data_IF_684616095124
#
_entry.id   IF_684616095124
#
_cell.length_a   1.000
_cell.length_b   1.000
_cell.length_c   1.000
_cell.angle_alpha   90.00
_cell.angle_beta   90.00
_cell.angle_gamma   90.00
#
_symmetry.space_group_name_H-M   'P 1'
#
loop_
_entity.id
_entity.type
_entity.pdbx_description
1 polymer ?
#
# COMPACT_ATOMS: atom_id res chain seq x y z
N UNK A 1 -15.00 0.75 -6.04
CA UNK A 1 -13.94 1.47 -7.34
C UNK A 1 -12.42 1.12 -6.94
N UNK A 2 -11.97 0.82 -7.24
CA UNK A 2 -10.14 0.50 -7.33
C UNK A 2 -9.57 1.65 -8.05
N UNK A 3 -8.78 2.39 -7.39
CA UNK A 3 -8.06 3.65 -8.43
C UNK A 3 -6.15 2.88 -7.67
N UNK A 4 -5.56 2.69 -8.62
CA UNK A 4 -4.09 2.35 -8.73
C UNK A 4 -3.13 3.78 -9.42
N UNK A 5 -2.29 4.08 -8.36
CA UNK A 5 -1.08 5.07 -8.47
C UNK A 5 -0.19 4.19 -8.65
N UNK A 6 0.63 4.47 -10.08
CA UNK A 6 2.07 4.00 -10.04
C UNK A 6 2.70 4.29 -10.17
N UNK A 7 3.96 4.69 -9.34
CA UNK A 7 4.64 5.96 -9.91
C UNK A 7 6.28 5.24 -9.54
N UNK A 8 7.34 6.24 -9.86
CA UNK A 8 8.83 5.69 -9.60
C UNK A 8 8.67 7.37 -8.03
N UNK A 9 9.35 7.02 -7.67
CA UNK A 9 10.23 7.87 -6.59
C UNK A 9 9.94 9.39 -6.86
N UNK A 10 9.90 10.27 -6.38
CA UNK A 10 10.11 12.09 -6.32
C UNK A 10 9.44 12.58 -7.64
N UNK A 11 7.86 11.83 -7.97
CA UNK A 11 6.80 12.06 -8.91
C UNK A 11 5.89 13.00 -8.42
N UNK A 12 5.80 13.56 -7.48
CA UNK A 12 4.71 14.11 -6.97
C UNK A 12 3.36 12.91 -5.82
N UNK A 13 3.51 11.49 -6.41
CA UNK A 13 2.59 10.62 -6.58
C UNK A 13 2.24 10.62 -4.91
N UNK A 14 2.87 10.78 -4.44
CA UNK A 14 2.95 10.89 -2.41
C UNK A 14 2.01 12.04 -2.15
N UNK A 15 2.27 13.47 -3.56
CA UNK A 15 1.33 14.54 -2.96
C UNK A 15 -0.12 14.25 -3.29
N UNK A 16 0.02 13.41 -4.62
CA UNK A 16 -1.42 12.92 -5.16
C UNK A 16 -2.05 12.07 -4.01
N UNK A 17 -1.84 11.01 -3.68
CA UNK A 17 -1.74 10.30 -2.57
C UNK A 17 -2.77 10.70 -1.21
N UNK A 18 -1.70 11.88 -0.96
CA UNK A 18 -2.45 12.54 0.57
C UNK A 18 -3.85 13.70 -0.03
N UNK A 19 -3.47 14.14 -1.29
CA UNK A 19 -5.02 14.40 -1.62
C UNK A 19 -6.43 13.38 -1.59
N UNK A 20 -5.97 12.17 -2.36
CA UNK A 20 -7.06 11.52 -1.99
C UNK A 20 -7.43 11.06 -0.52
N UNK A 21 -6.20 10.79 0.06
CA UNK A 21 -6.27 10.48 1.38
C UNK A 21 -6.96 11.92 2.52
N UNK A 22 -7.54 12.94 2.26
CA UNK A 22 -7.72 13.85 2.68
C UNK A 22 -9.45 13.36 2.70
N UNK A 23 -10.40 12.93 1.31
CA UNK A 23 -11.40 13.00 1.18
C UNK A 23 -12.33 11.46 1.87
N UNK A 24 -13.00 11.86 2.63
CA UNK A 24 -14.04 11.20 3.80
C UNK A 24 -14.00 9.92 3.21
N UNK A 25 -14.60 10.07 1.93
CA UNK A 25 -14.94 8.59 0.68
C UNK A 25 -14.19 7.41 -0.01
N UNK A 26 -13.14 7.58 0.74
CA UNK A 26 -12.11 6.81 -0.08
C UNK A 26 -10.54 6.63 1.43
N UNK A 27 -10.25 5.14 1.08
CA UNK A 27 -9.21 4.89 1.39
C UNK A 27 -7.77 5.03 0.94
N UNK A 28 -6.70 4.90 1.36
CA UNK A 28 -5.68 4.83 0.61
C UNK A 28 -4.74 3.98 1.30
N UNK A 29 -3.82 2.89 0.37
CA UNK A 29 -2.68 1.91 0.61
C UNK A 29 -1.40 2.77 0.26
N UNK A 30 -0.54 2.80 1.06
CA UNK A 30 0.98 3.16 0.75
C UNK A 30 1.84 1.89 0.27
N UNK A 31 2.06 1.99 -0.99
CA UNK A 31 3.49 0.66 -1.20
C UNK A 31 3.02 -0.11 -0.71
N UNK A 32 1.67 -1.10 -1.09
CA UNK A 32 1.00 -2.24 -0.43
C UNK A 32 1.69 -3.41 -0.83
N UNK A 33 2.77 -3.22 -1.86
CA UNK A 33 3.48 -4.71 -2.05
C UNK A 33 4.88 -4.55 -2.07
N UNK A 34 4.97 -3.81 -1.04
CA UNK A 34 6.62 -3.32 -0.78
C UNK A 34 6.88 -4.63 -0.05
N UNK A 35 6.59 -5.33 1.19
CA UNK A 35 6.91 -5.86 1.71
C UNK A 35 7.13 -7.09 0.86
N UNK A 36 6.09 -7.67 -0.26
CA UNK A 36 6.46 -9.03 -1.01
C UNK A 36 7.76 -8.75 -2.00
N UNK A 37 7.78 -7.60 -2.19
CA UNK A 37 9.42 -7.28 -3.00
C UNK A 37 10.46 -7.05 -2.19
N UNK A 38 10.26 -6.58 -1.04
CA UNK A 38 11.76 -6.97 -0.52
C UNK A 38 11.87 -8.81 -0.09
N UNK A 39 10.96 -9.30 0.22
CA UNK A 39 11.37 -10.88 0.26
C UNK A 39 11.45 -11.24 -1.20
N UNK A 40 10.98 -11.28 -1.95
CA UNK A 40 11.68 -11.62 -3.27
C UNK A 40 12.65 -11.43 -3.66
N UNK A 41 13.26 -10.09 -3.82
CA UNK A 41 14.40 -9.79 -4.43
C UNK A 41 15.57 -10.22 -3.16
N UNK A 42 15.60 -9.95 -2.08
CA UNK A 42 16.43 -9.71 -1.07
C UNK A 42 17.06 -8.73 -0.68
N UNK A 43 16.88 -7.84 -1.28
CA UNK A 43 17.35 -6.30 -1.72
C UNK A 43 17.46 -5.81 0.08
N UNK A 44 18.82 -5.27 -0.03
CA UNK A 44 19.19 -4.73 1.23
C UNK A 44 18.99 -3.39 1.76
N UNK A 45 17.62 -3.40 2.60
CA UNK A 45 17.00 -2.00 2.54
C UNK A 45 17.27 -1.87 4.09
N UNK A 46 17.40 -0.58 4.69
CA UNK A 46 17.05 0.36 5.61
C UNK A 46 16.09 -0.13 6.31
N UNK A 47 15.91 -0.99 7.59
CA UNK A 47 14.85 -0.80 8.09
C UNK A 47 13.87 -2.72 7.52
N UNK A 48 14.50 -3.21 6.73
CA UNK A 48 13.88 -4.51 5.76
C UNK A 48 13.18 -5.21 6.98
N UNK A 49 13.48 -5.47 8.20
CA UNK A 49 13.20 -6.00 9.33
C UNK A 49 11.79 -5.98 9.66
N UNK A 50 11.85 -4.30 10.01
CA UNK A 50 10.67 -3.39 10.22
C UNK A 50 9.32 -3.51 9.03
N UNK A 51 9.83 -3.38 8.09
CA UNK A 51 9.13 -3.82 7.10
C UNK A 51 8.54 -4.74 7.27
N UNK A 52 9.36 -6.13 7.13
CA UNK A 52 8.76 -7.18 7.03
C UNK A 52 7.96 -7.53 8.04
N UNK A 53 8.07 -7.30 8.86
CA UNK A 53 7.25 -7.50 10.46
C UNK A 53 5.33 -6.52 9.91
N UNK A 54 5.88 -5.35 9.52
CA UNK A 54 4.46 -4.48 9.29
C UNK A 54 3.94 -4.83 8.21
N UNK A 55 3.95 -5.57 7.03
CA UNK A 55 3.29 -5.63 5.83
C UNK A 55 3.44 -7.09 5.32
N UNK A 56 2.34 -7.49 4.46
CA UNK A 56 2.31 -8.42 4.24
C UNK A 56 3.28 -9.20 2.98
N UNK A 57 3.79 -10.37 3.05
CA UNK A 57 5.09 -10.39 2.26
C UNK A 57 4.58 -11.64 1.35
N UNK A 58 2.98 -11.92 1.21
CA UNK A 58 3.03 -12.61 -0.12
C UNK A 58 1.56 -11.84 -0.72
N UNK A 59 1.83 -11.80 -2.17
CA UNK A 59 1.27 -11.36 -2.86
C UNK A 59 -0.86 -11.71 -2.91
N UNK A 60 -1.17 -12.82 -2.66
CA UNK A 60 -2.69 -13.21 -2.43
C UNK A 60 -2.93 -12.09 -0.99
N UNK A 61 -1.95 -12.39 -0.31
CA UNK A 61 -2.67 -11.47 1.15
C UNK A 61 -2.59 -10.17 0.81
N UNK A 62 -1.85 -9.55 0.15
CA UNK A 62 -1.96 -7.86 -0.38
C UNK A 62 -2.87 -8.19 -1.05
N UNK A 63 -3.36 -8.77 -2.42
CA UNK A 63 -4.93 -8.66 -2.97
C UNK A 63 -6.05 -8.75 -2.31
N UNK A 64 -5.99 -10.17 -1.02
CA UNK A 64 -7.01 -9.65 -0.33
C UNK A 64 -7.58 -8.34 0.53
N UNK A 65 -6.13 -7.70 1.38
CA UNK A 65 -6.54 -6.72 1.52
C UNK A 65 -7.09 -5.36 0.86
N UNK A 66 -7.05 -5.18 -0.36
CA UNK A 66 -7.15 -4.27 -1.40
C UNK A 66 -8.26 -4.58 -1.58
N UNK A 67 -8.69 -5.61 -1.75
CA UNK A 67 -10.25 -5.95 -2.20
C UNK A 67 -11.39 -6.17 -0.64
N UNK A 68 -10.90 -6.23 -0.13
CA UNK A 68 -11.26 -6.29 1.61
C UNK A 68 -11.69 -5.32 1.75
N UNK A 69 -10.77 -4.06 1.60
CA UNK A 69 -10.59 -2.57 1.59
C UNK A 69 -12.03 -2.09 1.09
N UNK A 70 -12.07 -2.26 -0.94
CA UNK A 70 -12.80 -2.01 -1.52
C UNK A 70 -13.97 -2.10 -1.20
N UNK A 71 -14.76 -3.11 -0.53
CA UNK A 71 -15.74 -4.00 -0.06
C UNK A 71 -16.49 -3.88 0.97
N UNK A 72 -15.68 -2.91 2.15
CA UNK A 72 -16.06 -2.23 3.32
C UNK A 72 -16.28 -0.50 2.95
N UNK A 73 -17.61 -0.63 2.67
CA UNK A 73 -18.20 0.96 3.29
C UNK A 73 -18.35 1.11 4.46
N UNK A 74 -17.31 1.70 5.49
CA UNK A 74 -17.70 2.08 6.82
C UNK A 74 -16.18 2.40 7.17
N UNK A 75 -16.22 3.62 7.61
CA UNK A 75 -14.99 4.58 8.26
C UNK A 75 -14.35 3.96 9.19
N UNK A 76 -13.30 3.11 9.01
CA UNK A 76 -11.89 3.11 10.22
C UNK A 76 -10.92 4.19 10.35
N UNK A 77 -11.27 4.98 11.38
CA UNK A 77 -10.18 6.09 12.09
C UNK A 77 -9.45 5.52 12.49
#
# INVERSE_FOLDING_TARGET
MIINLVSCPRTISTALMYSFAQRSDMSVLDEPFYGVYLEKTEFDHPGKNEIKKSLPLEEDAVLNQIFANASGSSHMF
#
